data_IF_732951308068
#
_entry.id   IF_732951308068
#
_cell.length_a   1.000
_cell.length_b   1.000
_cell.length_c   1.000
_cell.angle_alpha   90.00
_cell.angle_beta   90.00
_cell.angle_gamma   90.00
#
_symmetry.space_group_name_H-M   'P 1'
#
loop_
_entity.id
_entity.type
_entity.pdbx_description
1 polymer ?
#
# COMPACT_ATOMS: atom_id res chain seq x y z
N UNK A 1 23.31 -10.64 -7.63
CA UNK A 1 22.01 -11.39 -7.67
C UNK A 1 22.49 -13.01 -8.51
N UNK A 2 22.87 -13.56 -7.62
CA UNK A 2 22.87 -15.51 -8.72
C UNK A 2 21.76 -15.50 -8.93
N UNK A 3 20.86 -16.55 -9.64
CA UNK A 3 20.08 -16.80 -9.67
C UNK A 3 18.54 -16.18 -10.03
N UNK A 4 18.69 -14.87 -10.32
CA UNK A 4 17.13 -14.52 -11.14
C UNK A 4 17.14 -14.60 -12.73
N UNK A 5 16.92 -15.42 -12.93
CA UNK A 5 16.42 -16.08 -14.63
C UNK A 5 15.21 -15.18 -14.75
N UNK A 6 15.07 -15.37 -16.03
CA UNK A 6 13.70 -14.58 -17.02
C UNK A 6 12.48 -15.41 -16.49
N UNK A 7 12.58 -16.34 -16.08
CA UNK A 7 11.11 -16.81 -15.57
C UNK A 7 10.81 -16.61 -14.27
N UNK A 8 11.74 -16.02 -13.53
CA UNK A 8 11.60 -16.00 -11.97
C UNK A 8 11.24 -14.30 -11.61
N UNK A 9 11.65 -13.49 -13.16
CA UNK A 9 11.49 -12.45 -13.47
C UNK A 9 9.98 -12.35 -14.11
N UNK A 10 9.57 -13.32 -14.95
CA UNK A 10 8.20 -13.18 -15.52
C UNK A 10 7.31 -13.36 -14.22
N UNK A 11 7.64 -14.89 -13.34
CA UNK A 11 6.84 -15.11 -12.31
C UNK A 11 6.38 -13.71 -11.34
N UNK A 12 7.60 -13.24 -10.90
CA UNK A 12 7.48 -12.03 -10.19
C UNK A 12 6.40 -11.10 -10.80
N UNK A 13 6.61 -10.89 -11.73
CA UNK A 13 5.76 -9.68 -12.99
C UNK A 13 4.19 -10.17 -12.68
N UNK A 14 3.99 -11.78 -12.68
CA UNK A 14 2.38 -12.04 -12.66
C UNK A 14 2.37 -11.45 -11.10
N UNK A 15 2.86 -12.20 -9.94
CA UNK A 15 2.40 -11.97 -8.74
C UNK A 15 2.12 -10.68 -8.40
N UNK A 16 2.81 -9.92 -8.91
CA UNK A 16 2.44 -8.43 -8.52
C UNK A 16 1.20 -7.65 -9.53
N UNK A 17 0.89 -8.55 -10.27
CA UNK A 17 -0.25 -8.18 -11.66
C UNK A 17 -1.55 -8.44 -11.13
N UNK A 18 -1.22 -9.59 -10.66
CA UNK A 18 -2.45 -10.47 -9.75
C UNK A 18 -2.64 -9.63 -8.48
N UNK A 19 -1.68 -9.52 -7.62
CA UNK A 19 -1.87 -8.68 -6.43
C UNK A 19 -2.85 -7.30 -7.06
N UNK A 20 -2.06 -6.91 -7.03
CA UNK A 20 -2.88 -5.51 -8.26
C UNK A 20 -4.45 -5.92 -8.22
N UNK A 21 -3.94 -6.13 -9.49
CA UNK A 21 -5.76 -7.28 -10.59
C UNK A 21 -6.67 -7.11 -9.06
N UNK A 22 -6.33 -7.56 -8.19
CA UNK A 22 -7.48 -7.92 -6.69
C UNK A 22 -7.59 -6.87 -6.19
N UNK A 23 -6.61 -6.37 -5.94
CA UNK A 23 -7.13 -4.43 -4.91
C UNK A 23 -7.99 -3.93 -6.23
N UNK A 24 -7.84 -3.50 -7.67
CA UNK A 24 -9.12 -3.23 -8.21
C UNK A 24 -10.01 -3.58 -8.29
N UNK A 25 -10.49 -5.05 -8.65
CA UNK A 25 -11.57 -5.43 -8.09
C UNK A 25 -12.54 -5.70 -7.26
N UNK A 26 -11.34 -6.24 -6.33
CA UNK A 26 -12.42 -6.04 -4.80
C UNK A 26 -12.46 -4.78 -3.66
N UNK A 27 -11.39 -3.89 -3.87
CA UNK A 27 -11.01 -2.70 -3.19
C UNK A 27 -11.71 -1.33 -3.95
N UNK A 28 -11.69 -1.53 -4.80
CA UNK A 28 -11.90 -0.23 -5.59
C UNK A 28 -13.09 0.01 -5.83
N UNK A 29 -14.25 -1.48 -6.37
CA UNK A 29 -15.43 -2.00 -6.18
C UNK A 29 -15.80 -2.43 -8.11
N UNK A 30 -14.21 -2.20 -8.46
CA UNK A 30 -14.54 -2.13 -10.24
C UNK A 30 -14.60 -3.60 -10.65
N UNK A 31 -15.90 -4.17 -10.24
CA UNK A 31 -16.25 -5.85 -10.86
C UNK A 31 -16.42 -6.04 -12.17
N UNK A 32 -16.69 -7.17 -12.70
CA UNK A 32 -17.22 -7.45 -14.06
C UNK A 32 -18.57 -7.04 -14.61
N UNK A 33 -19.52 -6.50 -13.35
CA UNK A 33 -20.90 -5.77 -13.46
C UNK A 33 -21.09 -4.76 -13.92
N UNK A 34 -19.82 -3.69 -13.80
CA UNK A 34 -20.00 -2.59 -14.49
C UNK A 34 -20.20 -2.44 -16.06
N UNK A 35 -20.75 -1.40 -16.06
CA UNK A 35 -20.96 -1.00 -18.01
C UNK A 35 -19.92 -0.65 -18.29
N UNK A 36 -18.64 -0.01 -17.77
CA UNK A 36 -17.40 -0.19 -18.69
C UNK A 36 -16.02 -0.51 -17.08
N UNK A 37 -15.76 -1.85 -18.09
CA UNK A 37 -14.89 -2.34 -17.42
C UNK A 37 -13.38 -1.17 -17.25
N UNK A 38 -12.97 -1.13 -16.34
CA UNK A 38 -11.29 0.08 -15.39
C UNK A 38 -10.60 -1.00 -16.93
N UNK A 39 -9.70 0.01 -17.17
CA UNK A 39 -8.75 -0.14 -18.10
C UNK A 39 -7.58 -1.17 -17.62
N UNK A 40 -7.78 -1.41 -16.26
CA UNK A 40 -6.96 -2.73 -15.57
C UNK A 40 -6.86 -3.85 -15.62
N UNK A 41 -8.24 -3.91 -15.77
CA UNK A 41 -9.31 -5.17 -15.67
C UNK A 41 -9.33 -5.71 -17.71
N UNK A 42 -9.72 -4.61 -18.11
CA UNK A 42 -9.14 -5.37 -19.78
C UNK A 42 -7.47 -5.96 -19.75
N UNK A 43 -6.72 -4.65 -19.55
CA UNK A 43 -5.38 -4.75 -19.90
C UNK A 43 -4.27 -5.13 -18.50
N UNK A 44 -4.56 -6.12 -17.66
CA UNK A 44 -3.87 -6.21 -16.53
C UNK A 44 -2.15 -6.36 -16.42
N UNK A 45 -1.74 -6.34 -17.82
CA UNK A 45 -0.11 -6.23 -17.77
C UNK A 45 0.19 -5.04 -17.45
N UNK A 46 -0.64 -3.60 -17.90
CA UNK A 46 -0.46 -2.58 -17.26
C UNK A 46 -0.33 -2.26 -15.83
N UNK A 47 -0.24 -2.94 -14.33
CA UNK A 47 -0.58 -2.87 -13.61
C UNK A 47 1.09 -3.57 -13.43
N UNK A 48 1.73 -4.43 -14.04
CA UNK A 48 3.23 -4.29 -13.39
C UNK A 48 4.14 -2.99 -13.58
N UNK A 49 3.98 -2.30 -14.22
CA UNK A 49 4.08 -0.31 -13.52
C UNK A 49 3.25 0.06 -13.05
N UNK A 50 2.40 0.39 -12.91
CA UNK A 50 0.83 0.79 -12.86
C UNK A 50 0.91 1.31 -11.28
N UNK A 51 1.17 2.49 -10.45
CA UNK A 51 0.61 2.72 -9.23
C UNK A 51 -0.70 2.79 -8.89
N UNK A 52 -1.44 1.94 -8.25
CA UNK A 52 -2.56 2.35 -7.16
C UNK A 52 -2.73 3.27 -6.00
N UNK A 53 -1.68 3.79 -6.05
CA UNK A 53 -1.93 4.70 -4.38
C UNK A 53 -2.60 6.65 -5.50
N UNK A 54 -3.59 6.54 -5.01
CA UNK A 54 -4.19 7.64 -5.58
C UNK A 54 -3.88 8.84 -4.32
N UNK A 55 -4.34 10.05 -5.16
CA UNK A 55 -5.12 11.04 -3.43
C UNK A 55 -6.41 10.93 -3.07
N UNK A 56 -7.28 9.76 -3.34
CA UNK A 56 -7.99 9.55 -3.21
C UNK A 56 -8.45 9.39 -1.61
N UNK A 57 -9.69 9.34 -1.77
CA UNK A 57 -9.78 9.51 0.21
C UNK A 57 -9.62 7.96 1.08
N UNK A 58 -9.72 6.53 -0.02
CA UNK A 58 -9.15 5.38 0.41
C UNK A 58 -7.96 5.43 1.15
N UNK A 59 -7.23 5.75 -0.44
CA UNK A 59 -5.85 5.66 -0.70
C UNK A 59 -5.17 6.40 0.41
N UNK A 60 -5.42 7.70 0.79
CA UNK A 60 -5.04 8.53 2.16
C UNK A 60 -5.45 8.44 3.21
N UNK A 61 -6.08 7.16 3.74
CA UNK A 61 -7.17 6.91 4.54
C UNK A 61 -6.34 7.64 6.25
N UNK A 62 -4.94 7.50 6.15
CA UNK A 62 -4.12 7.97 7.97
C UNK A 62 -4.31 9.74 7.37
N UNK A 63 -4.25 10.09 6.64
CA UNK A 63 -3.91 11.33 6.40
C UNK A 63 -5.71 11.91 6.38
N UNK A 64 -6.29 11.43 5.79
CA UNK A 64 -7.98 12.07 5.79
C UNK A 64 -8.67 11.92 7.20
N UNK A 65 -7.89 10.72 7.93
CA UNK A 65 -8.97 10.59 8.67
C UNK A 65 -8.03 11.04 10.35
N UNK A 66 -6.71 11.69 10.12
CA UNK A 66 -5.57 11.89 11.14
C UNK A 66 -5.27 10.49 12.05
N UNK A 67 -4.94 9.51 11.24
CA UNK A 67 -4.50 8.53 12.57
C UNK A 67 -3.28 8.57 12.50
N UNK A 68 -2.82 8.59 13.47
CA UNK A 68 -0.95 8.64 14.28
C UNK A 68 -0.17 7.17 13.47
N UNK A 69 0.40 7.43 12.77
CA UNK A 69 1.15 6.48 12.64
C UNK A 69 2.31 5.95 13.66
N UNK A 70 2.60 4.59 13.57
CA UNK A 70 3.07 3.94 14.26
C UNK A 70 4.49 4.87 14.71
N UNK A 71 5.08 5.24 13.84
CA UNK A 71 6.57 5.41 13.99
C UNK A 71 6.68 6.80 14.57
N UNK A 72 5.38 7.76 14.75
CA UNK A 72 5.16 8.87 15.39
C UNK A 72 4.52 8.52 16.43
N UNK A 73 3.91 7.32 16.67
CA UNK A 73 3.33 7.45 18.14
C UNK A 73 4.58 6.69 19.12
N UNK A 74 5.45 5.68 18.70
CA UNK A 74 6.63 5.14 19.54
C UNK A 74 7.89 6.45 19.57
N UNK A 75 7.90 7.50 18.68
CA UNK A 75 8.88 8.36 19.31
C UNK A 75 8.15 9.48 20.18
N UNK A 76 6.88 9.75 20.34
CA UNK A 76 6.45 10.19 21.30
C UNK A 76 6.40 9.82 22.91
N UNK A 77 5.83 8.30 22.50
CA UNK A 77 6.13 7.40 23.68
C UNK A 77 7.58 7.26 24.37
N UNK A 78 8.50 7.39 23.38
CA UNK A 78 10.38 7.41 23.95
C UNK A 78 10.48 8.99 24.22
N UNK A 79 9.85 9.66 23.46
CA UNK A 79 10.05 11.54 24.37
C UNK A 79 9.24 11.47 25.72
N UNK A 80 8.19 11.37 25.58
CA UNK A 80 7.55 10.99 26.95
C UNK A 80 8.60 10.27 28.07
N UNK A 81 8.95 8.96 27.79
CA UNK A 81 9.68 8.74 28.67
C UNK A 81 10.98 9.50 29.14
N UNK A 82 11.77 10.12 28.02
CA UNK A 82 12.51 10.93 28.55
C UNK A 82 12.14 12.31 29.20
N UNK A 83 11.38 12.44 29.25
CA UNK A 83 10.53 13.84 30.12
C UNK A 83 10.51 12.94 31.56
N UNK A 84 9.70 11.85 31.47
CA UNK A 84 9.49 11.51 32.80
C UNK A 84 10.70 11.24 33.50
N UNK A 85 11.95 10.58 32.92
CA UNK A 85 13.03 10.18 33.33
C UNK A 85 13.98 11.70 34.07
N UNK A 86 13.67 12.72 33.51
CA UNK A 86 14.12 14.19 33.82
C UNK A 86 13.56 14.72 34.56
N UNK A 87 12.02 14.52 35.16
CA UNK A 87 11.21 14.91 35.89
C UNK A 87 11.35 14.43 37.39
N UNK A 88 11.18 13.00 37.18
CA UNK A 88 11.60 11.90 38.11
C UNK A 88 12.87 11.85 39.19
N UNK A 89 13.78 12.71 39.08
CA UNK A 89 15.03 12.76 39.33
C UNK A 89 15.65 11.37 39.53
N UNK A 90 15.95 10.59 38.52
CA UNK A 90 16.61 9.58 38.71
C UNK A 90 17.54 10.05 37.61
#
# INVERSE_FOLDING_TARGET
MKNRNRATTRHQRRRVIQQKLYVVRNVWGRDEKESILHPFIVHPGKLAKGKLNCSCRMCKYDKNYQIPKSTVVSKLELMQQEVDEYWSGI
#
